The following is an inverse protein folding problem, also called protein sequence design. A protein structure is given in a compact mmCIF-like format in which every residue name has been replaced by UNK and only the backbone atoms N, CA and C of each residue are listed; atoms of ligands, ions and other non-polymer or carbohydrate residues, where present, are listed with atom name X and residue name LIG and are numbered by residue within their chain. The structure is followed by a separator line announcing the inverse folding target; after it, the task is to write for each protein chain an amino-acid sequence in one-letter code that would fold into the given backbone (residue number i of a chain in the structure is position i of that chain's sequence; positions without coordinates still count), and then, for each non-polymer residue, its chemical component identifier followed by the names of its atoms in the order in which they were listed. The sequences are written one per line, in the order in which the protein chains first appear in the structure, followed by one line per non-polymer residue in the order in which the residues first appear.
data_IF_513159125290
#
_entry.id   IF_513159125290
#
_cell.length_a   1.000
_cell.length_b   1.000
_cell.length_c   1.000
_cell.angle_alpha   90.00
_cell.angle_beta   90.00
_cell.angle_gamma   90.00
#
_symmetry.space_group_name_H-M   'P 1'
#
loop_
_entity.id
_entity.type
_entity.pdbx_description
1 polymer ?
#
# COMPACT_ATOMS: atom_id res chain seq x y z
N UNK A 1 -9.73 3.00 -17.10
CA UNK A 1 -8.96 2.10 -16.03
C UNK A 1 -7.61 2.98 -15.96
N UNK A 2 -7.23 3.02 -14.67
CA UNK A 2 -5.83 3.53 -14.36
C UNK A 2 -4.88 3.07 -15.18
N UNK A 3 -3.74 3.48 -15.94
CA UNK A 3 -2.78 3.41 -16.40
C UNK A 3 -1.46 2.85 -15.67
N UNK A 4 -1.11 1.72 -15.12
CA UNK A 4 0.27 1.03 -14.29
C UNK A 4 1.50 1.03 -15.06
N UNK A 5 2.06 2.04 -14.69
CA UNK A 5 3.60 1.84 -14.41
C UNK A 5 4.54 1.45 -13.44
N UNK A 6 4.84 -0.38 -13.49
CA UNK A 6 5.72 -0.87 -12.38
C UNK A 6 6.51 -0.48 -12.24
N UNK A 7 7.67 -0.52 -11.36
CA UNK A 7 8.96 -0.26 -11.02
C UNK A 7 9.35 -1.32 -9.83
N UNK A 8 10.18 -2.89 -10.57
CA UNK A 8 10.53 -3.58 -9.46
C UNK A 8 12.01 -3.24 -9.25
N UNK A 9 12.22 -3.13 -8.12
CA UNK A 9 13.60 -3.28 -7.86
C UNK A 9 13.78 -4.67 -6.82
N UNK A 10 13.40 -5.50 -6.93
CA UNK A 10 13.62 -6.78 -5.91
C UNK A 10 13.56 -7.70 -6.59
N UNK A 11 13.90 -8.97 -5.84
CA UNK A 11 14.13 -10.41 -6.50
C UNK A 11 12.32 -11.06 -7.18
N UNK A 12 11.67 -10.04 -6.61
CA UNK A 12 9.99 -10.88 -6.06
C UNK A 12 10.28 -10.91 -7.97
N UNK A 13 8.67 -12.04 -8.32
CA UNK A 13 8.18 -11.76 -9.65
C UNK A 13 7.72 -10.97 -10.60
N UNK A 14 7.96 -9.96 -11.37
CA UNK A 14 7.19 -8.89 -11.55
C UNK A 14 5.78 -9.45 -12.06
N UNK A 15 5.23 -10.49 -12.49
CA UNK A 15 4.10 -10.89 -13.05
C UNK A 15 3.02 -10.91 -11.78
N UNK A 16 3.97 -11.92 -10.64
CA UNK A 16 3.11 -11.65 -9.42
C UNK A 16 2.50 -10.04 -9.19
N UNK A 17 3.60 -9.27 -8.43
CA UNK A 17 3.77 -7.72 -8.38
C UNK A 17 2.45 -7.00 -9.11
N UNK A 18 3.14 -7.18 -10.21
CA UNK A 18 2.36 -6.26 -11.40
C UNK A 18 0.45 -7.04 -11.17
N UNK A 19 0.25 -8.12 -10.81
CA UNK A 19 -1.26 -8.60 -10.90
C UNK A 19 -1.64 -8.20 -9.28
N UNK A 20 -0.84 -7.93 -8.54
CA UNK A 20 -1.87 -7.72 -7.50
C UNK A 20 -2.00 -6.23 -7.27
N UNK A 21 -1.46 -5.18 -7.82
CA UNK A 21 -1.67 -4.22 -7.91
C UNK A 21 -1.91 -3.63 -9.04
N UNK A 22 -2.93 -4.29 -10.13
CA UNK A 22 -3.81 -4.28 -10.70
C UNK A 22 -4.83 -4.54 -10.39
N UNK A 23 -5.26 -5.75 -9.68
CA UNK A 23 -6.08 -6.01 -8.40
C UNK A 23 -6.68 -4.90 -7.87
N UNK A 24 -5.74 -4.35 -6.95
CA UNK A 24 -5.91 -3.12 -6.05
C UNK A 24 -6.59 -1.58 -7.22
N UNK A 25 -5.35 -1.23 -7.86
CA UNK A 25 -6.18 -0.75 -9.29
C UNK A 25 -7.50 -0.54 -9.47
N UNK A 26 -8.17 -1.71 -9.96
CA UNK A 26 -9.50 -2.34 -10.49
C UNK A 26 -10.60 -2.28 -9.37
N UNK A 27 -10.07 -2.39 -8.06
CA UNK A 27 -10.34 -2.83 -6.56
C UNK A 27 -11.45 -1.09 -6.18
N UNK A 28 -10.05 -0.40 -6.32
CA UNK A 28 -10.33 1.36 -5.47
C UNK A 28 -11.10 1.64 -6.87
N UNK A 29 -10.98 1.36 -7.93
CA UNK A 29 -11.87 2.08 -9.61
C UNK A 29 -11.11 3.11 -9.73
N UNK A 30 -9.28 3.25 -9.52
CA UNK A 30 -8.42 4.27 -9.92
C UNK A 30 -8.59 4.47 -11.36
N UNK A 31 -8.52 6.04 -11.57
CA UNK A 31 -8.96 6.26 -13.15
C UNK A 31 -7.35 6.66 -13.85
N UNK A 32 -6.53 7.59 -12.76
CA UNK A 32 -5.58 8.29 -13.28
C UNK A 32 -4.24 7.38 -13.51
N UNK A 33 -2.50 8.03 -14.02
CA UNK A 33 -1.59 7.10 -13.85
C UNK A 33 -1.56 6.79 -12.71
N UNK A 34 -1.16 5.37 -12.17
CA UNK A 34 -0.28 4.69 -11.24
C UNK A 34 0.95 4.60 -11.31
N UNK A 35 2.09 5.00 -11.01
CA UNK A 35 3.40 4.96 -10.64
C UNK A 35 3.50 3.90 -9.26
N UNK A 36 3.67 2.61 -9.69
CA UNK A 36 4.38 1.90 -8.42
C UNK A 36 5.53 1.24 -8.50
N UNK A 37 6.02 1.70 -7.32
CA UNK A 37 7.84 1.49 -6.75
C UNK A 37 7.89 0.16 -5.53
N UNK A 38 8.34 -0.97 -5.74
CA UNK A 38 8.40 -1.83 -4.73
C UNK A 38 10.04 -1.88 -5.17
N UNK A 39 10.38 -1.61 -3.89
CA UNK A 39 12.27 -2.13 -3.32
C UNK A 39 12.13 -2.89 -2.31
N UNK A 40 13.48 -3.29 -2.10
CA UNK A 40 13.89 -4.29 -0.93
C UNK A 40 14.76 -3.32 -0.30
N UNK A 41 15.40 -2.16 -0.43
CA UNK A 41 15.88 -0.80 0.73
C UNK A 41 15.03 0.37 0.35
N UNK A 42 15.10 1.30 1.26
CA UNK A 42 14.37 2.33 1.28
C UNK A 42 15.19 3.21 0.54
N UNK A 43 15.14 3.94 -0.85
CA UNK A 43 15.34 4.75 -1.83
C UNK A 43 14.72 6.00 -1.67
N UNK A 44 15.46 7.22 -1.35
CA UNK A 44 14.90 8.28 -1.36
C UNK A 44 14.55 8.40 -2.54
N UNK A 45 13.54 9.71 -3.41
CA UNK A 45 12.78 10.14 -4.43
C UNK A 45 13.17 11.52 -4.84
N UNK A 46 13.91 12.04 -5.34
CA UNK A 46 13.78 13.50 -5.85
C UNK A 46 12.47 14.33 -5.87
N UNK A 47 11.99 14.90 -4.71
CA UNK A 47 10.89 15.35 -4.79
C UNK A 47 10.25 16.14 -5.91
N UNK A 48 10.92 16.75 -6.84
CA UNK A 48 10.66 17.56 -7.55
C UNK A 48 10.69 16.78 -9.07
N UNK A 49 11.58 16.18 -9.43
CA UNK A 49 11.86 15.11 -10.56
C UNK A 49 11.28 13.91 -10.42
N UNK A 50 10.98 13.33 -9.28
CA UNK A 50 10.34 11.83 -8.96
C UNK A 50 11.04 10.77 -9.33
N UNK A 51 12.37 11.32 -9.37
CA UNK A 51 13.64 10.25 -9.74
C UNK A 51 14.07 9.64 -8.92
N UNK A 52 14.92 8.15 -8.78
CA UNK A 52 15.63 7.77 -7.73
C UNK A 52 16.44 7.97 -7.17
N UNK A 53 16.66 9.07 -6.64
CA UNK A 53 18.49 9.06 -5.91
C UNK A 53 18.59 7.96 -5.14
N UNK A 54 19.95 6.96 -5.18
CA UNK A 54 20.57 6.44 -4.31
C UNK A 54 20.88 7.13 -3.28
N UNK A 55 20.09 6.86 -2.34
CA UNK A 55 20.14 7.21 -0.58
C UNK A 55 21.27 5.93 -0.45
N UNK A 56 22.24 6.82 0.87
CA UNK A 56 22.79 6.03 1.98
C UNK A 56 21.68 5.36 2.69
N UNK A 57 22.41 4.01 2.58
CA UNK A 57 21.29 2.90 3.14
C UNK A 57 20.64 3.84 4.91
N UNK A 58 19.85 4.39 4.80
CA UNK A 58 18.85 4.57 5.94
C UNK A 58 18.07 3.09 6.42
N UNK A 59 18.98 2.38 7.12
CA UNK A 59 19.19 1.69 7.53
C UNK A 59 18.05 0.71 8.24
N UNK A 60 17.52 0.79 9.24
CA UNK A 60 16.51 0.01 10.30
C UNK A 60 14.75 -0.49 10.12
N UNK A 61 14.13 0.41 8.88
CA UNK A 61 13.30 0.06 8.81
C UNK A 61 13.01 -1.43 7.50
N UNK A 62 12.65 -2.16 8.40
CA UNK A 62 12.36 -3.41 7.03
C UNK A 62 11.18 -3.37 6.56
N UNK A 63 10.40 -2.16 6.21
CA UNK A 63 9.16 -2.59 5.75
C UNK A 63 8.73 -0.97 6.08
N UNK A 64 8.17 -0.25 4.93
CA UNK A 64 7.57 0.93 5.25
C UNK A 64 6.78 1.14 3.68
N UNK A 65 5.86 2.28 3.61
CA UNK A 65 5.19 2.47 2.08
C UNK A 65 4.68 4.18 2.33
N UNK A 66 4.42 4.81 1.27
CA UNK A 66 4.19 6.26 1.23
C UNK A 66 3.55 6.15 -0.04
N UNK A 67 2.53 7.20 -0.42
CA UNK A 67 1.90 7.51 -1.63
C UNK A 67 1.64 9.45 -1.77
N UNK A 68 2.00 9.21 -2.76
CA UNK A 68 1.65 11.13 -3.11
C UNK A 68 1.27 10.89 -4.74
N UNK A 69 0.76 12.10 -4.29
CA UNK A 69 -0.12 12.70 -5.44
C UNK A 69 0.40 13.71 -6.41
N UNK A 70 0.93 13.10 -7.61
CA UNK A 70 0.55 13.88 -8.89
C UNK A 70 0.37 14.81 -9.53
N UNK A 71 0.65 15.55 -10.65
CA UNK A 71 0.14 16.08 -11.15
C UNK A 71 -1.00 15.63 -12.36
N UNK A 72 -0.35 14.23 -12.61
CA UNK A 72 -0.98 13.19 -13.63
C UNK A 72 -1.70 12.15 -13.54
N UNK A 73 -1.23 11.58 -11.80
CA UNK A 73 -1.55 10.52 -11.49
C UNK A 73 -1.27 10.31 -9.90
N UNK A 74 -0.75 9.39 -9.46
CA UNK A 74 -0.02 9.37 -8.19
C UNK A 74 1.03 8.51 -7.75
N UNK A 75 1.95 8.39 -7.48
CA UNK A 75 3.21 7.60 -7.16
C UNK A 75 2.72 6.69 -5.24
N UNK A 76 3.13 5.49 -5.68
CA UNK A 76 3.18 4.45 -4.22
C UNK A 76 4.76 3.85 -4.44
N UNK A 77 5.16 4.07 -3.41
CA UNK A 77 6.22 3.32 -2.98
C UNK A 77 6.01 2.54 -1.60
N UNK A 78 6.81 0.96 -2.00
CA UNK A 78 6.56 0.07 -0.91
C UNK A 78 7.96 -0.68 -0.70
N UNK A 79 8.86 -0.52 0.59
CA UNK A 79 9.72 -1.03 0.72
C UNK A 79 9.37 -2.37 2.15
N UNK A 80 9.70 -3.52 1.43
CA UNK A 80 9.97 -4.93 1.91
C UNK A 80 11.18 -5.27 1.96
N UNK A 81 11.99 -5.28 3.03
CA UNK A 81 13.01 -6.07 2.88
C UNK A 81 13.06 -7.39 2.81
N UNK A 82 14.39 -8.04 1.77
CA UNK A 82 14.66 -9.53 2.27
C UNK A 82 14.69 -10.18 3.26
N UNK A 83 15.29 -9.22 4.39
CA UNK A 83 15.75 -9.31 5.70
C UNK A 83 15.00 -9.66 6.37
N UNK A 84 13.38 -9.24 5.99
CA UNK A 84 12.52 -9.28 7.26
C UNK A 84 12.22 -10.65 7.87
N UNK A 85 12.00 -11.01 8.78
CA UNK A 85 12.18 -11.74 9.87
C UNK A 85 10.37 -12.11 9.85
N UNK A 86 9.83 -13.10 9.20
CA UNK A 86 8.21 -13.87 9.85
C UNK A 86 7.94 -14.87 10.52
N UNK A 87 7.11 -14.78 11.08
CA UNK A 87 5.94 -13.81 11.43
C UNK A 87 6.18 -12.42 12.20
N UNK A 88 5.85 -11.33 11.42
CA UNK A 88 5.76 -9.49 12.07
C UNK A 88 4.13 -9.64 12.77
N UNK A 89 4.55 -9.36 14.14
CA UNK A 89 3.07 -8.74 14.53
C UNK A 89 3.31 -7.45 14.71
N UNK A 90 2.26 -6.72 14.10
CA UNK A 90 2.05 -5.13 13.96
C UNK A 90 1.02 -4.81 14.78
N UNK A 91 1.50 -3.89 16.07
CA UNK A 91 0.20 -3.27 16.67
C UNK A 91 -0.13 -1.78 15.80
N UNK A 92 -1.75 -1.98 15.78
CA UNK A 92 -1.95 -0.76 14.71
C UNK A 92 -2.73 0.27 16.33
N UNK A 93 -2.05 1.04 16.47
CA UNK A 93 -2.49 1.92 17.74
C UNK A 93 -2.85 3.30 16.99
N UNK A 94 -3.92 3.64 16.42
CA UNK A 94 -4.68 4.51 16.00
C UNK A 94 -5.65 5.20 17.49
N UNK A 95 -5.49 6.45 17.89
CA UNK A 95 -6.12 6.81 18.26
C UNK A 95 -6.78 8.00 17.95
N UNK A 96 -8.29 8.33 17.82
CA UNK A 96 -8.85 9.04 17.31
C UNK A 96 -9.89 9.56 18.15
N UNK A 97 -10.42 11.02 18.33
CA UNK A 97 -11.48 11.63 18.75
C UNK A 97 -12.61 10.25 19.07
N UNK A 98 -12.80 10.02 20.33
CA UNK A 98 -14.37 9.26 20.74
C UNK A 98 -14.12 7.90 19.69
N UNK A 99 -12.95 7.31 18.82
CA UNK A 99 -12.85 6.26 18.54
C UNK A 99 -11.22 5.56 18.70
N UNK A 100 -11.11 4.56 18.78
CA UNK A 100 -9.88 3.74 18.91
C UNK A 100 -9.70 2.47 17.79
N UNK A 101 -9.00 2.72 16.74
CA UNK A 101 -8.69 1.76 16.06
C UNK A 101 -7.50 0.63 17.14
N UNK A 102 -7.68 -0.14 17.68
CA UNK A 102 -6.90 -1.27 18.10
C UNK A 102 -7.27 -2.26 18.27
N UNK A 103 -5.74 -2.72 17.56
CA UNK A 103 -5.87 -4.04 17.09
C UNK A 103 -4.25 -4.77 16.92
N UNK A 104 -3.68 -5.61 17.23
CA UNK A 104 -2.68 -6.70 16.73
C UNK A 104 -2.74 -7.31 15.39
N UNK A 105 -2.14 -7.05 14.27
CA UNK A 105 -2.10 -7.73 13.11
C UNK A 105 -0.89 -8.46 12.85
N UNK A 106 -0.74 -9.64 12.44
CA UNK A 106 0.43 -9.96 12.11
C UNK A 106 0.24 -10.47 10.67
N UNK A 107 1.33 -10.81 10.26
CA UNK A 107 1.85 -11.33 8.59
C UNK A 107 2.66 -12.14 8.97
N UNK A 108 2.39 -13.42 8.10
CA UNK A 108 2.35 -14.81 8.12
C UNK A 108 3.78 -15.13 7.20
N UNK A 109 4.36 -14.76 6.31
CA UNK A 109 4.81 -14.24 5.13
C UNK A 109 5.08 -12.64 4.59
N UNK A 110 5.73 -12.44 3.65
CA UNK A 110 6.28 -11.53 2.92
C UNK A 110 5.34 -10.86 1.96
N UNK A 111 4.38 -11.93 1.82
CA UNK A 111 3.34 -11.60 0.44
C UNK A 111 2.01 -10.89 1.17
N UNK A 112 1.80 -11.54 2.10
CA UNK A 112 0.68 -10.29 2.91
C UNK A 112 1.20 -9.50 3.45
N UNK A 113 2.47 -9.32 3.99
CA UNK A 113 2.28 -8.08 4.25
C UNK A 113 2.96 -7.11 3.11
N UNK A 114 3.10 -7.33 2.28
CA UNK A 114 3.30 -6.73 0.19
C UNK A 114 2.12 -6.20 0.36
N UNK A 115 0.83 -7.54 0.52
CA UNK A 115 -0.48 -7.02 -0.18
C UNK A 115 -0.94 -5.80 1.17
N UNK A 116 -0.48 -5.91 2.42
CA UNK A 116 -1.20 -4.95 3.24
C UNK A 116 -0.84 -3.13 3.01
N UNK A 117 1.07 -3.59 3.01
CA UNK A 117 1.48 -2.24 2.52
C UNK A 117 1.00 -1.48 0.93
N UNK A 118 0.69 -2.40 -0.05
CA UNK A 118 0.55 -2.12 -1.19
C UNK A 118 -1.12 -1.41 -0.91
N UNK A 119 -1.54 -2.31 -0.52
CA UNK A 119 -3.54 -1.55 -0.03
C UNK A 119 -3.30 -0.40 0.17
N UNK A 120 -2.81 -0.23 1.52
CA UNK A 120 -2.63 0.69 2.00
C UNK A 120 -2.77 1.84 1.69
N UNK A 121 -1.19 2.28 1.16
CA UNK A 121 -1.03 3.30 0.48
C UNK A 121 -1.77 3.45 -0.98
N UNK A 122 -1.87 2.50 -2.00
CA UNK A 122 -3.06 2.44 -2.79
C UNK A 122 -4.63 3.36 -2.28
N UNK A 123 -5.01 3.43 -1.15
CA UNK A 123 -6.10 3.70 -0.48
C UNK A 123 -5.76 5.44 -0.83
N UNK A 124 -4.58 5.65 -0.41
CA UNK A 124 -4.50 7.24 -0.45
C UNK A 124 -4.53 7.75 -1.54
N UNK A 125 -4.38 7.10 -2.77
CA UNK A 125 -4.53 7.41 -4.15
C UNK A 125 -5.73 7.44 -4.60
N UNK A 126 -6.75 6.26 -3.68
CA UNK A 126 -7.91 6.42 -3.86
C UNK A 126 -8.44 8.07 -3.13
N UNK A 127 -7.78 7.84 -1.87
CA UNK A 127 -8.87 9.29 -0.92
C UNK A 127 -8.05 10.82 -2.32
N UNK A 128 -6.64 10.93 -2.66
CA UNK A 128 -6.33 11.91 -3.28
C UNK A 128 -7.40 12.21 -4.89
N UNK A 129 -7.86 11.16 -5.25
CA UNK A 129 -8.83 11.14 -6.62
C UNK A 129 -10.34 11.58 -6.13
N UNK A 130 -10.66 11.03 -4.95
CA UNK A 130 -11.97 11.10 -4.13
C UNK A 130 -11.87 12.36 -3.26
N UNK A 131 -11.34 13.35 -2.76
CA UNK A 131 -11.39 13.78 -1.96
C UNK A 131 -12.02 14.48 -1.01
N UNK A 132 -13.34 15.05 -1.94
CA UNK A 132 -14.68 15.45 -1.59
C UNK A 132 -14.92 14.20 -0.69
N UNK A 133 -15.58 13.40 -1.84
CA UNK A 133 -16.38 11.81 -1.33
C UNK A 133 -15.73 10.98 0.21
N UNK A 134 -14.48 11.41 0.26
CA UNK A 134 -13.09 10.59 1.31
C UNK A 134 -13.57 11.97 2.89
N UNK A 135 -13.53 12.59 2.78
CA UNK A 135 -13.57 14.12 3.85
C UNK A 135 -14.94 13.42 4.55
N UNK A 136 -16.16 13.41 3.48
CA UNK A 136 -17.66 13.51 3.70
C UNK A 136 -17.42 11.58 4.60
N UNK A 137 -17.28 10.82 3.96
CA UNK A 137 -16.96 9.51 5.05
C UNK A 137 -16.22 9.67 5.97
N UNK A 138 -15.50 9.97 6.17
CA UNK A 138 -14.10 10.45 7.41
C UNK A 138 -14.86 11.03 8.35
N UNK A 139 -15.35 12.08 7.78
CA UNK A 139 -16.01 13.13 8.83
C UNK A 139 -17.26 12.40 9.39
N UNK A 140 -18.52 11.67 8.75
CA UNK A 140 -19.53 10.50 9.06
C UNK A 140 -19.00 9.66 10.05
N UNK A 141 -17.49 9.06 9.84
CA UNK A 141 -17.23 7.49 10.69
C UNK A 141 -16.27 8.33 11.84
N UNK A 142 -16.43 9.40 11.55
CA UNK A 142 -15.31 10.38 12.59
C UNK A 142 -13.66 9.33 13.02
N UNK A 143 -13.18 9.30 11.37
CA UNK A 143 -11.86 8.49 11.22
C UNK A 143 -10.86 9.58 9.90
N UNK A 144 -9.40 9.29 10.41
CA UNK A 144 -9.14 9.89 9.79
C UNK A 144 -8.32 8.93 8.40
N UNK A 145 -7.78 9.52 7.53
CA UNK A 145 -7.25 9.17 6.44
C UNK A 145 -6.36 7.70 6.49
N UNK A 146 -5.28 7.98 7.82
CA UNK A 146 -4.84 6.57 7.55
C UNK A 146 -5.45 5.47 8.59
N UNK A 147 -6.56 5.65 9.20
CA UNK A 147 -7.41 4.85 10.02
C UNK A 147 -8.49 4.14 8.86
N UNK A 148 -8.68 5.02 7.41
CA UNK A 148 -9.58 4.89 6.41
C UNK A 148 -8.75 3.62 6.01
N UNK A 149 -7.24 4.27 5.71
CA UNK A 149 -6.46 3.26 4.43
C UNK A 149 -5.91 1.85 5.44
N UNK A 150 -5.69 2.12 6.92
CA UNK A 150 -5.22 0.98 7.58
C UNK A 150 -6.36 -0.07 7.60
N UNK A 151 -7.78 0.14 7.66
CA UNK A 151 -9.23 -0.64 7.69
C UNK A 151 -9.39 -0.97 6.10
N UNK A 152 -8.95 -0.50 5.14
CA UNK A 152 -9.27 -1.16 3.69
C UNK A 152 -7.91 -1.98 3.68
N UNK A 153 -7.08 -1.83 4.12
CA UNK A 153 -5.72 -2.96 4.14
C UNK A 153 -6.15 -4.45 4.45
N UNK A 154 -6.50 -4.04 5.83
CA UNK A 154 -6.75 -5.41 6.97
C UNK A 154 -8.01 -5.76 6.41
N UNK A 155 -9.04 -5.26 5.35
CA UNK A 155 -10.09 -6.03 4.87
C UNK A 155 -9.68 -7.00 3.85
N UNK A 156 -8.73 -6.21 2.96
CA UNK A 156 -8.12 -6.82 1.82
C UNK A 156 -7.13 -8.05 2.04
N UNK A 157 -6.67 -8.08 3.54
CA UNK A 157 -5.25 -9.17 4.33
C UNK A 157 -6.74 -10.18 4.61
N UNK A 158 -7.82 -9.55 4.97
CA UNK A 158 -8.78 -10.72 5.55
C UNK A 158 -9.44 -11.50 4.22
N UNK A 159 -9.54 -10.43 3.16
CA UNK A 159 -10.31 -11.42 2.01
C UNK A 159 -8.88 -12.59 1.20
N UNK A 160 -8.22 -11.57 1.23
CA UNK A 160 -7.26 -12.85 0.94
C UNK A 160 -6.51 -14.27 1.63
N UNK A 161 -7.13 -14.10 3.00
CA UNK A 161 -6.79 -15.50 3.49
C UNK A 161 -8.44 -16.23 4.01
N UNK A 162 -9.16 -15.89 3.76
CA UNK A 162 -10.71 -16.40 3.82
C UNK A 162 -10.99 -17.30 2.21
N UNK A 163 -10.14 -16.44 1.39
CA UNK A 163 -10.80 -16.85 0.11
C UNK A 163 -9.68 -17.58 -0.53
N UNK A 164 -8.31 -18.08 -0.11
CA UNK A 164 -7.44 -18.56 -0.27
C UNK A 164 -6.88 -17.54 -1.19
N UNK A 165 -6.38 -16.44 -1.82
CA UNK A 165 -5.63 -15.77 -2.28
C UNK A 165 -6.41 -15.47 -3.20
N UNK A 166 -7.59 -14.35 -3.32
CA UNK A 166 -7.92 -14.60 -4.62
C UNK A 166 -7.20 -12.88 -5.34
N UNK A 167 -6.89 -11.89 -4.66
CA UNK A 167 -5.48 -11.06 -4.87
C UNK A 167 -4.48 -11.72 -5.75
N UNK A 168 -3.59 -13.10 -5.20
CA UNK A 168 -3.16 -13.32 -5.89
C UNK A 168 -2.64 -14.70 -7.24
N UNK A 169 -4.30 -15.49 -7.01
CA UNK A 169 -4.31 -16.11 -8.30
C UNK A 169 -5.12 -15.73 -9.45
N UNK A 170 -4.01 -16.13 -10.35
CA UNK A 170 -4.02 -16.06 -11.98
C UNK A 170 -5.28 -16.40 -12.23
N UNK A 171 -6.58 -15.86 -12.66
CA UNK A 171 -7.44 -16.48 -13.62
C UNK A 171 -6.66 -17.33 -14.69
N UNK A 172 -6.85 -18.68 -14.28
CA UNK A 172 -6.34 -19.01 -15.42
C UNK A 172 -7.44 -19.24 -16.71
#
# INVERSE_FOLDING_TARGET
MATLELINLTDWDNALVRRIVENLCRHLRLRRQVRFLFQDIWTALDETTGEIVRGTESSETTWDGDAWKMSNGGLVRVCLSSKTVFPVVWDINRALPGQYLRGVTWFANAEEMFLYLAAHEMRHLWQFEHEKKNRQVCRLLNMDDETDADLYALRVLSDHRTYDRPWVRSQK
#
